data_IF_467691944338
#
_entry.id   IF_467691944338
#
_cell.length_a   1.000
_cell.length_b   1.000
_cell.length_c   1.000
_cell.angle_alpha   90.00
_cell.angle_beta   90.00
_cell.angle_gamma   90.00
#
_symmetry.space_group_name_H-M   'P 1'
#
loop_
_entity.id
_entity.type
_entity.pdbx_description
1 polymer ?
#
# COMPACT_ATOMS: atom_id res chain seq x y z
N UNK A 1 -17.57 -11.12 3.26
CA UNK A 1 -18.77 -10.36 2.48
C UNK A 1 -19.56 -11.65 2.98
N UNK A 2 -20.44 -11.35 2.53
CA UNK A 2 -21.79 -12.15 3.34
C UNK A 2 -22.57 -12.07 1.70
N UNK A 3 -24.11 -13.71 2.16
CA UNK A 3 -24.51 -13.53 0.85
C UNK A 3 -25.14 -12.46 0.43
N UNK A 4 -25.70 -11.64 1.08
CA UNK A 4 -26.47 -10.33 1.00
C UNK A 4 -25.89 -9.43 -0.05
N UNK A 5 -24.39 -9.80 -0.36
CA UNK A 5 -23.45 -8.83 -0.87
C UNK A 5 -23.56 -8.79 -2.29
N UNK A 6 -24.17 -7.39 -3.39
CA UNK A 6 -24.12 -7.53 -4.80
C UNK A 6 -23.05 -7.25 -5.29
N UNK A 7 -22.39 -8.32 -5.38
CA UNK A 7 -20.68 -8.55 -6.46
C UNK A 7 -20.69 -7.71 -7.17
N UNK A 8 -22.19 -7.57 -8.49
CA UNK A 8 -22.15 -7.41 -9.62
C UNK A 8 -22.30 -5.79 -9.74
N UNK A 9 -22.96 -5.31 -8.74
CA UNK A 9 -23.57 -3.56 -8.14
C UNK A 9 -21.90 -2.94 -7.97
N UNK A 10 -21.56 -3.79 -6.89
CA UNK A 10 -20.23 -3.37 -6.23
C UNK A 10 -19.08 -3.09 -7.37
N UNK A 11 -18.55 -4.32 -8.22
CA UNK A 11 -17.88 -4.35 -9.46
C UNK A 11 -17.76 -3.19 -10.55
N UNK A 12 -19.38 -2.94 -10.47
CA UNK A 12 -20.02 -2.02 -11.87
C UNK A 12 -19.45 -0.51 -11.10
N UNK A 13 -19.72 -0.31 -9.93
CA UNK A 13 -19.47 0.91 -9.54
C UNK A 13 -18.15 1.18 -9.37
N UNK A 14 -17.36 0.32 -8.67
CA UNK A 14 -15.84 0.63 -8.90
C UNK A 14 -15.11 0.63 -10.21
N UNK A 15 -15.96 0.41 -11.23
CA UNK A 15 -15.27 0.40 -12.98
C UNK A 15 -15.61 1.65 -12.72
N UNK A 16 -16.76 2.30 -12.68
CA UNK A 16 -17.25 3.92 -12.79
C UNK A 16 -16.10 4.61 -11.93
N UNK A 17 -16.30 4.52 -10.81
CA UNK A 17 -15.41 5.66 -9.52
C UNK A 17 -14.01 5.36 -10.25
N UNK A 18 -13.52 4.47 -10.79
CA UNK A 18 -12.19 3.61 -11.27
C UNK A 18 -11.64 4.95 -12.82
N UNK A 19 -13.09 5.15 -13.33
CA UNK A 19 -12.68 5.48 -14.56
C UNK A 19 -12.75 7.16 -14.24
N UNK A 20 -13.54 8.02 -13.12
CA UNK A 20 -13.64 9.42 -12.95
C UNK A 20 -12.41 9.61 -12.11
N UNK A 21 -11.99 8.77 -11.44
CA UNK A 21 -10.03 8.63 -10.55
C UNK A 21 -9.05 9.05 -11.66
N UNK A 22 -9.48 8.06 -12.62
CA UNK A 22 -8.08 8.34 -14.18
C UNK A 22 -8.37 9.53 -14.40
N UNK A 23 -9.38 10.29 -14.54
CA UNK A 23 -9.20 11.96 -15.38
C UNK A 23 -8.82 12.82 -14.41
N UNK A 24 -8.58 12.57 -13.46
CA UNK A 24 -8.10 13.53 -12.25
C UNK A 24 -6.36 13.17 -12.08
N UNK A 25 -6.32 11.67 -11.70
CA UNK A 25 -5.08 11.50 -11.30
C UNK A 25 -4.12 10.88 -12.27
N UNK A 26 -3.06 11.53 -13.20
CA UNK A 26 -2.26 10.61 -13.92
C UNK A 26 -1.68 9.38 -13.36
N UNK A 27 -1.07 9.56 -11.76
CA UNK A 27 -0.72 7.94 -11.28
C UNK A 27 -1.72 7.34 -11.15
N UNK A 28 -2.58 7.40 -11.29
CA UNK A 28 -4.09 5.76 -11.17
C UNK A 28 -3.60 5.04 -11.36
N UNK A 29 -3.04 4.04 -11.01
CA UNK A 29 -2.30 2.83 -11.81
C UNK A 29 -3.09 1.45 -12.89
N UNK A 30 -4.40 2.16 -13.42
CA UNK A 30 -4.58 1.56 -14.57
C UNK A 30 -3.99 2.42 -15.49
N UNK A 31 -4.12 4.07 -15.16
CA UNK A 31 -3.51 4.66 -16.51
C UNK A 31 -2.05 4.58 -16.26
N UNK A 32 -1.38 4.28 -15.80
CA UNK A 32 0.00 4.55 -15.74
C UNK A 32 0.97 4.21 -16.99
N UNK A 33 -0.07 2.47 -17.52
CA UNK A 33 0.83 2.03 -18.14
C UNK A 33 0.34 2.67 -19.65
N UNK A 34 -0.60 2.91 -19.87
CA UNK A 34 -1.26 3.65 -21.20
C UNK A 34 -0.19 4.67 -21.09
N UNK A 35 -0.41 5.55 -20.04
CA UNK A 35 0.31 7.25 -20.40
C UNK A 35 1.46 7.25 -20.59
N UNK A 36 2.36 5.90 -20.82
CA UNK A 36 3.72 6.25 -20.27
C UNK A 36 4.52 6.64 -19.16
N UNK A 37 3.60 7.17 -17.96
CA UNK A 37 4.68 8.15 -16.78
C UNK A 37 5.38 7.80 -15.99
N UNK A 38 5.65 6.25 -16.34
CA UNK A 38 6.60 5.55 -15.47
C UNK A 38 8.50 5.93 -15.95
N UNK A 39 8.11 6.25 -17.09
CA UNK A 39 9.49 6.56 -18.29
C UNK A 39 10.44 7.22 -17.36
N UNK A 40 9.32 8.37 -16.68
CA UNK A 40 9.94 9.69 -15.71
C UNK A 40 10.71 9.43 -14.36
N UNK A 41 10.31 7.79 -14.18
CA UNK A 41 10.26 7.57 -12.80
C UNK A 41 11.64 7.04 -12.57
N UNK A 42 12.28 7.66 -11.27
CA UNK A 42 13.75 6.88 -10.81
C UNK A 42 13.08 6.52 -9.51
N UNK A 43 14.46 5.71 -8.98
CA UNK A 43 14.08 5.10 -7.95
C UNK A 43 15.93 5.11 -6.62
N UNK A 44 15.39 6.02 -5.97
CA UNK A 44 16.57 6.93 -5.11
C UNK A 44 16.41 6.39 -3.64
N UNK A 45 17.61 6.03 -3.19
CA UNK A 45 17.53 5.44 -1.86
C UNK A 45 17.61 6.88 -0.98
N UNK A 46 17.41 7.12 0.32
CA UNK A 46 17.08 8.29 1.19
C UNK A 46 18.02 8.72 1.63
N UNK A 47 19.49 7.94 1.46
CA UNK A 47 20.81 7.57 2.32
C UNK A 47 20.62 7.09 3.48
N UNK A 48 19.50 6.02 3.67
CA UNK A 48 19.30 4.84 5.04
C UNK A 48 20.00 3.44 4.57
N UNK A 49 20.04 3.38 3.04
CA UNK A 49 20.50 2.09 2.25
C UNK A 49 19.62 1.42 2.90
N UNK A 50 18.18 1.98 3.48
CA UNK A 50 16.96 0.97 4.21
C UNK A 50 15.76 1.55 3.49
N UNK A 51 15.59 2.77 2.66
CA UNK A 51 14.62 3.01 2.36
C UNK A 51 14.96 3.67 1.00
N UNK A 52 13.83 3.56 0.03
CA UNK A 52 13.94 3.73 -1.45
C UNK A 52 12.64 4.54 -1.98
N UNK A 53 12.59 5.50 -2.80
CA UNK A 53 11.69 6.14 -3.19
C UNK A 53 11.93 6.22 -4.68
N UNK A 54 10.22 6.16 -5.36
CA UNK A 54 9.97 6.58 -6.56
C UNK A 54 9.69 7.74 -6.63
N UNK A 55 11.01 8.43 -7.59
CA UNK A 55 10.75 10.34 -7.63
C UNK A 55 10.12 10.10 -9.30
N UNK A 56 9.87 11.42 -9.42
CA UNK A 56 9.48 11.97 -10.73
C UNK A 56 10.12 13.15 -10.73
N UNK A 57 10.43 13.55 -12.21
CA UNK A 57 10.47 15.47 -12.38
C UNK A 57 9.12 16.26 -12.16
N UNK A 58 8.89 16.93 -11.17
CA UNK A 58 8.03 18.26 -10.97
C UNK A 58 7.79 18.50 -12.78
N UNK A 59 6.61 18.88 -13.08
CA UNK A 59 6.52 19.69 -14.63
C UNK A 59 6.77 21.43 -14.30
N UNK A 60 7.01 21.50 -13.40
CA UNK A 60 7.10 23.31 -13.10
C UNK A 60 8.73 23.69 -12.75
N UNK A 61 9.10 22.74 -11.74
CA UNK A 61 10.71 22.94 -11.04
C UNK A 61 11.52 21.95 -11.52
N UNK A 62 12.74 22.21 -11.30
CA UNK A 62 13.51 21.22 -11.43
C UNK A 62 14.17 20.47 -10.10
N UNK A 63 12.96 20.24 -9.33
CA UNK A 63 12.75 19.58 -7.87
C UNK A 63 11.98 18.23 -8.58
N UNK A 64 12.67 17.17 -7.51
CA UNK A 64 11.99 15.61 -7.39
C UNK A 64 10.95 15.41 -6.94
N UNK A 65 9.88 15.46 -7.11
CA UNK A 65 8.67 14.68 -6.49
C UNK A 65 8.56 13.18 -5.95
N UNK A 66 8.14 12.78 -4.89
CA UNK A 66 7.92 11.42 -4.56
C UNK A 66 6.49 11.03 -5.20
N UNK A 67 6.59 10.25 -6.29
CA UNK A 67 5.19 9.64 -6.87
C UNK A 67 4.20 8.63 -6.19
N UNK A 68 3.24 9.08 -5.59
CA UNK A 68 2.08 9.02 -4.98
C UNK A 68 1.37 8.51 -6.09
N UNK A 69 1.32 6.58 -6.00
CA UNK A 69 0.03 6.15 -6.98
C UNK A 69 -0.93 5.92 -6.10
N UNK A 70 -2.11 5.86 -6.42
CA UNK A 70 -3.45 5.66 -6.27
C UNK A 70 -4.42 4.23 -7.34
N UNK A 71 -5.08 3.92 -6.04
CA UNK A 71 -5.91 2.65 -6.82
C UNK A 71 -7.29 3.02 -6.09
N UNK A 72 -8.52 2.91 -6.92
CA UNK A 72 -9.60 2.46 -6.23
C UNK A 72 -9.82 0.38 -6.18
N UNK A 73 -10.64 0.31 -4.92
CA UNK A 73 -10.58 -1.27 -4.89
C UNK A 73 -11.73 -1.33 -4.07
N UNK A 74 -12.24 -2.46 -3.48
CA UNK A 74 -13.09 -2.60 -3.15
C UNK A 74 -12.58 -3.53 -1.57
N UNK A 75 -12.71 -2.66 -0.47
CA UNK A 75 -12.14 -3.43 0.72
C UNK A 75 -13.08 -5.14 1.27
N UNK A 76 -12.05 -5.67 1.10
CA UNK A 76 -12.49 -7.49 1.02
C UNK A 76 -12.26 -8.13 2.61
N UNK A 77 -11.20 -7.45 3.32
CA UNK A 77 -10.60 -7.93 4.73
C UNK A 77 -9.75 -6.41 5.34
N UNK A 78 -10.44 -6.40 6.58
CA UNK A 78 -9.62 -5.43 7.47
C UNK A 78 -9.00 -6.26 8.83
N UNK A 79 -7.87 -5.24 8.99
CA UNK A 79 -7.93 -5.43 10.65
C UNK A 79 -7.29 -3.88 10.61
N UNK A 80 -8.26 -3.54 11.21
CA UNK A 80 -7.96 -1.94 11.28
C UNK A 80 -7.92 -1.73 13.35
N UNK A 81 -7.62 -0.59 13.43
CA UNK A 81 -7.77 0.32 14.61
C UNK A 81 -9.23 0.37 15.03
N UNK A 82 -9.95 0.69 16.24
CA UNK A 82 -9.15 1.37 17.33
C UNK A 82 -8.48 -0.70 18.02
N UNK A 83 -7.42 -1.13 18.53
CA UNK A 83 -7.18 -1.95 19.72
C UNK A 83 -7.25 -1.57 20.70
N UNK A 84 -8.24 -2.96 21.23
CA UNK A 84 -8.68 -3.22 22.43
C UNK A 84 -8.00 -3.69 23.22
N UNK A 85 -7.08 -4.67 22.40
CA UNK A 85 -6.71 -5.75 23.26
C UNK A 85 -5.14 -6.12 22.36
N UNK A 86 -4.18 -6.86 23.35
CA UNK A 86 -3.16 -7.67 22.41
C UNK A 86 -3.27 -8.97 21.98
N UNK A 87 -2.93 -9.69 21.16
CA UNK A 87 -3.07 -11.10 21.27
C UNK A 87 -2.32 -11.75 22.03
N UNK A 88 -2.79 -12.72 22.99
CA UNK A 88 -1.77 -13.18 24.18
C UNK A 88 -0.60 -14.10 23.49
N UNK A 89 -0.32 -14.14 22.68
CA UNK A 89 0.51 -14.75 22.00
C UNK A 89 1.65 -13.59 21.22
N UNK A 90 1.63 -12.52 20.92
CA UNK A 90 2.58 -11.65 20.69
C UNK A 90 3.03 -10.65 21.79
N UNK A 91 2.53 -11.26 23.34
CA UNK A 91 3.97 -11.01 23.84
C UNK A 91 5.09 -10.82 24.04
N UNK A 92 5.82 -11.50 23.04
CA UNK A 92 7.45 -11.73 22.65
C UNK A 92 7.37 -11.03 21.36
N UNK A 93 6.67 -10.67 20.58
CA UNK A 93 6.80 -10.32 19.15
C UNK A 93 6.15 -8.68 18.91
N UNK A 94 6.54 -7.63 19.83
CA UNK A 94 5.27 -6.81 18.99
C UNK A 94 5.63 -6.38 17.80
N UNK A 95 6.96 -6.15 17.28
CA UNK A 95 7.45 -5.79 16.09
C UNK A 95 6.78 -6.17 14.77
N UNK A 96 6.06 -6.89 14.83
CA UNK A 96 5.07 -7.74 14.36
C UNK A 96 3.76 -7.16 14.13
N UNK A 97 3.45 -6.32 14.82
CA UNK A 97 2.03 -5.69 14.99
C UNK A 97 1.64 -4.66 13.92
N UNK A 98 0.82 -5.15 12.85
CA UNK A 98 0.84 -3.99 12.15
C UNK A 98 -1.31 -4.04 11.57
N UNK A 99 -1.61 -2.82 11.30
CA UNK A 99 -2.91 -2.68 10.51
C UNK A 99 -2.61 -3.04 8.90
N UNK A 100 -3.91 -3.51 8.50
CA UNK A 100 -3.82 -4.82 7.55
C UNK A 100 -5.43 -4.25 6.67
N UNK A 101 -5.06 -3.73 5.48
CA UNK A 101 -5.96 -3.35 5.03
C UNK A 101 -5.92 -4.87 3.24
N UNK A 102 -7.28 -5.87 2.97
CA UNK A 102 -6.93 -6.67 1.85
C UNK A 102 -8.33 -5.39 0.88
N UNK A 103 -7.70 -5.23 -0.08
CA UNK A 103 -8.33 -4.97 -1.16
C UNK A 103 -9.12 -6.12 -2.55
N UNK A 104 -10.07 -5.85 -3.34
CA UNK A 104 -10.27 -6.30 -4.67
C UNK A 104 -10.88 -5.88 -5.43
N UNK A 105 -10.62 -6.63 -6.55
CA UNK A 105 -11.33 -5.84 -7.87
C UNK A 105 -12.90 -6.24 -8.03
N UNK A 106 -12.93 -7.60 -7.47
CA UNK A 106 -14.20 -8.80 -7.96
C UNK A 106 -14.15 -8.79 -8.98
N UNK A 107 -13.52 -9.45 -9.73
CA UNK A 107 -13.55 -9.11 -11.42
C UNK A 107 -13.42 -7.48 -12.19
N UNK A 108 -13.11 -6.44 -11.74
CA UNK A 108 -13.46 -5.30 -12.45
C UNK A 108 -11.88 -5.54 -13.19
N UNK A 109 -12.04 -4.75 -14.24
CA UNK A 109 -11.27 -4.89 -15.32
C UNK A 109 -10.01 -3.28 -15.09
N UNK A 110 -10.72 -3.08 -14.74
CA UNK A 110 -9.72 -1.11 -14.08
C UNK A 110 -9.12 -1.83 -12.74
N UNK A 111 -9.39 -2.67 -12.00
CA UNK A 111 -8.66 -3.00 -10.68
C UNK A 111 -7.57 -4.35 -11.36
N UNK A 112 -7.95 -5.33 -12.72
CA UNK A 112 -7.02 -6.14 -13.05
C UNK A 112 -5.66 -5.28 -13.84
N UNK A 113 -6.11 -4.21 -14.36
CA UNK A 113 -5.42 -3.04 -15.55
C UNK A 113 -4.50 -2.57 -14.36
N UNK A 114 -4.65 -2.65 -13.26
CA UNK A 114 -3.94 -1.15 -11.33
C UNK A 114 -3.19 -2.41 -11.29
N UNK A 115 -3.38 -3.77 -11.30
CA UNK A 115 -3.03 -4.67 -10.50
C UNK A 115 -1.22 -4.98 -11.49
N UNK A 116 -1.76 -5.04 -12.82
CA UNK A 116 -0.53 -5.37 -13.86
C UNK A 116 0.39 -4.46 -14.23
N UNK A 117 -0.36 -3.05 -13.57
CA UNK A 117 0.77 -1.90 -13.49
C UNK A 117 1.72 -1.65 -11.93
N UNK A 118 1.22 -2.22 -10.89
CA UNK A 118 1.95 -2.14 -10.17
C UNK A 118 2.83 -3.56 -9.86
N UNK A 119 2.40 -4.82 -10.85
CA UNK A 119 4.01 -5.34 -10.89
C UNK A 119 4.53 -5.33 -12.35
N UNK A 120 4.42 -3.63 -12.77
CA UNK A 120 5.37 -3.35 -14.06
C UNK A 120 6.46 -2.37 -12.66
N UNK A 121 5.55 -2.05 -11.98
CA UNK A 121 6.56 -0.86 -11.04
C UNK A 121 7.38 -1.68 -9.86
N UNK A 122 6.86 -2.76 -9.31
CA UNK A 122 7.93 -3.78 -8.58
C UNK A 122 9.11 -4.34 -9.38
N UNK A 123 8.68 -4.63 -10.69
CA UNK A 123 9.50 -5.02 -11.66
C UNK A 123 10.63 -4.50 -11.94
N UNK A 124 10.47 -3.05 -11.72
CA UNK A 124 11.28 -1.75 -12.26
C UNK A 124 11.96 -1.62 -10.78
N UNK A 125 11.30 -1.69 -9.74
CA UNK A 125 12.11 -1.69 -8.17
C UNK A 125 13.09 -3.07 -8.85
N UNK A 126 12.67 -3.94 -9.04
CA UNK A 126 13.74 -5.24 -9.05
C UNK A 126 14.82 -5.05 -9.66
N UNK A 127 15.03 -4.70 -10.52
CA UNK A 127 16.20 -4.48 -11.49
C UNK A 127 17.16 -3.41 -10.83
N UNK A 128 16.72 -2.76 -10.28
CA UNK A 128 17.75 -1.95 -9.40
C UNK A 128 18.26 -2.73 -8.01
N UNK A 129 18.02 -3.62 -7.36
CA UNK A 129 19.02 -4.40 -6.22
C UNK A 129 19.06 -5.82 -6.92
N UNK A 130 20.03 -6.99 -6.66
CA UNK A 130 20.28 -7.39 -6.89
C UNK A 130 19.62 -9.12 -6.47
N UNK A 131 18.72 -9.78 -7.26
CA UNK A 131 18.53 -11.14 -6.99
C UNK A 131 18.29 -11.50 -5.32
N UNK A 132 17.25 -11.88 -4.94
CA UNK A 132 17.07 -12.07 -3.94
C UNK A 132 17.16 -11.13 -2.47
N UNK A 133 17.55 -9.62 -2.72
CA UNK A 133 17.46 -8.76 -2.21
C UNK A 133 16.03 -7.93 -1.79
N UNK A 134 15.61 -7.87 -2.50
CA UNK A 134 13.99 -7.20 -2.80
C UNK A 134 13.09 -8.45 -2.44
N UNK A 135 12.52 -8.95 -0.95
CA UNK A 135 10.61 -9.40 -1.25
C UNK A 135 10.35 -9.11 -2.45
N UNK A 136 9.83 -10.09 -3.57
CA UNK A 136 8.83 -10.32 -4.53
C UNK A 136 7.44 -9.67 -4.32
N UNK A 137 6.94 -8.63 -4.88
CA UNK A 137 5.44 -8.59 -4.90
C UNK A 137 4.19 -9.26 -5.07
N UNK A 138 3.91 -9.91 -4.11
CA UNK A 138 3.01 -10.73 -5.00
C UNK A 138 1.54 -10.34 -4.52
N UNK A 139 0.32 -10.42 -5.46
CA UNK A 139 -0.98 -9.93 -5.26
C UNK A 139 -1.39 -11.61 -4.31
N UNK A 140 -2.73 -10.84 -3.55
CA UNK A 140 -3.27 -12.23 -2.61
C UNK A 140 -4.18 -12.30 -3.63
N UNK A 141 -5.25 -13.00 -2.51
CA UNK A 141 -6.55 -13.73 -3.80
C UNK A 141 -7.54 -13.35 -2.64
N UNK A 142 -8.68 -13.11 -3.34
CA UNK A 142 -10.11 -13.26 -2.00
C UNK A 142 -11.84 -13.73 -3.07
N UNK A 143 -11.70 -14.34 -2.65
CA UNK A 143 -12.97 -15.19 -3.17
C UNK A 143 -12.58 -16.12 -4.77
N UNK A 144 -11.47 -16.13 -5.17
CA UNK A 144 -11.22 -16.67 -6.51
C UNK A 144 -10.38 -15.42 -7.67
N UNK A 145 -10.58 -14.24 -6.48
CA UNK A 145 -10.61 -13.19 -7.87
C UNK A 145 -8.94 -12.04 -7.03
N UNK A 146 -8.48 -11.73 -8.11
CA UNK A 146 -7.12 -10.95 -7.66
C UNK A 146 -7.50 -9.47 -6.51
N UNK A 147 -6.84 -9.98 -5.69
CA UNK A 147 -6.59 -8.90 -4.22
C UNK A 147 -4.51 -8.14 -4.29
N UNK A 148 -5.19 -7.07 -3.56
CA UNK A 148 -3.74 -6.47 -2.91
C UNK A 148 -4.11 -6.47 -1.32
N UNK A 149 -3.15 -6.62 -0.57
CA UNK A 149 -2.74 -6.26 0.56
C UNK A 149 -1.77 -5.11 0.90
N UNK A 150 -2.21 -4.47 1.91
CA UNK A 150 -1.99 -3.43 2.39
C UNK A 150 -1.56 -3.46 3.47
N UNK A 151 -0.27 -2.87 4.36
CA UNK A 151 -0.11 -3.10 5.91
C UNK A 151 0.67 -2.00 5.72
N UNK A 152 0.46 -1.48 7.56
CA UNK A 152 1.20 -0.53 8.07
C UNK A 152 1.40 -0.80 9.59
N UNK A 153 2.54 -1.01 9.95
CA UNK A 153 3.57 -1.38 11.19
C UNK A 153 3.08 -0.69 12.09
N UNK A 154 2.62 -0.76 13.35
CA UNK A 154 2.53 0.21 14.69
C UNK A 154 4.08 0.48 15.15
N UNK A 155 4.84 -1.00 15.39
CA UNK A 155 5.92 -0.67 15.60
C UNK A 155 7.30 -0.85 14.61
N UNK A 156 8.41 0.04 14.75
CA UNK A 156 9.74 -0.06 13.84
C UNK A 156 10.75 -0.45 14.85
N UNK A 157 11.77 -1.24 14.39
CA UNK A 157 12.80 -1.45 15.26
C UNK A 157 13.60 0.46 14.67
N UNK A 158 14.07 1.03 15.75
CA UNK A 158 15.07 1.73 15.87
C UNK A 158 16.30 1.23 15.73
N UNK A 159 17.09 1.84 14.70
CA UNK A 159 18.32 1.51 14.13
C UNK A 159 19.04 2.81 14.89
N UNK A 160 20.60 2.42 15.08
CA UNK A 160 21.66 3.27 15.31
C UNK A 160 21.85 4.22 14.36
N UNK A 161 21.64 5.78 14.80
CA UNK A 161 21.71 6.76 13.88
C UNK A 161 20.22 7.33 13.36
N UNK A 162 19.29 6.39 13.87
CA UNK A 162 17.51 7.00 13.73
C UNK A 162 17.72 8.52 14.92
N UNK A 163 16.99 9.43 13.98
CA UNK A 163 16.55 10.71 15.16
C UNK A 163 15.13 10.88 14.85
N UNK A 164 14.84 9.52 14.22
CA UNK A 164 13.02 9.75 14.59
C UNK A 164 12.94 9.63 15.81
N UNK A 165 11.64 10.97 16.07
CA UNK A 165 10.78 10.47 16.97
C UNK A 165 9.65 10.07 17.30
N UNK A 166 9.69 8.99 18.12
CA UNK A 166 8.53 8.10 18.11
C UNK A 166 6.83 8.81 18.53
N UNK A 167 6.12 8.23 17.29
CA UNK A 167 5.03 9.26 17.30
C UNK A 167 3.85 8.45 18.61
N UNK A 168 3.31 9.60 18.84
CA UNK A 168 2.44 9.17 20.13
C UNK A 168 1.02 8.76 19.45
N UNK A 169 0.32 7.52 19.85
CA UNK A 169 -0.42 6.77 19.27
C UNK A 169 -1.35 7.45 19.97
N UNK A 170 -2.75 7.85 18.76
CA UNK A 170 -3.83 8.87 18.92
C UNK A 170 -4.82 7.57 19.44
N UNK A 171 -5.79 8.28 20.34
CA UNK A 171 -6.48 7.63 21.17
C UNK A 171 -7.59 7.16 19.76
N UNK A 172 -7.53 7.16 19.24
CA UNK A 172 -8.69 6.63 18.16
C UNK A 172 -8.28 5.73 17.56
N UNK A 173 -6.57 5.31 17.61
CA UNK A 173 -5.99 4.32 17.75
C UNK A 173 -5.59 2.99 18.80
N UNK A 174 -5.19 3.56 19.62
CA UNK A 174 -5.32 3.05 21.13
C UNK A 174 -5.91 3.96 22.40
N UNK A 175 -7.32 3.55 22.62
CA UNK A 175 -8.27 4.22 23.45
C UNK A 175 -7.55 3.41 24.46
N UNK A 176 -6.78 2.62 24.90
CA UNK A 176 -6.60 2.09 26.64
C UNK A 176 -5.26 1.86 26.53
N UNK A 177 -4.52 2.75 25.59
CA UNK A 177 -3.04 2.78 25.83
C UNK A 177 -2.39 1.41 25.44
N UNK A 178 -3.11 0.43 25.53
CA UNK A 178 -2.80 -1.35 24.53
C UNK A 178 -1.06 -1.04 24.37
N UNK A 179 -1.25 -0.09 22.40
CA UNK A 179 -0.20 0.06 22.22
C UNK A 179 1.29 0.34 22.79
N UNK A 180 0.75 2.10 23.78
CA UNK A 180 1.79 2.64 24.29
C UNK A 180 2.54 1.55 25.31
N UNK A 181 1.69 0.53 25.90
CA UNK A 181 2.13 -0.20 26.95
C UNK A 181 3.41 -1.38 26.55
N UNK A 182 3.22 -1.69 25.06
CA UNK A 182 4.20 -2.18 24.42
C UNK A 182 5.60 -1.53 23.78
N UNK A 183 5.18 -0.36 23.38
CA UNK A 183 6.37 0.66 22.84
C UNK A 183 7.24 0.66 23.77
#
# INVERSE_FOLDING_TARGET
MNEFYDTVKARDALERYAQESMEINEFHLCAITKNRSMQSVSLEDDGSGYVWRLLTQAKEEAETEEVVFTVNGIISGMDLPPLYRVPKSMSDKPVILSQKLTISGLGASTFAESMSALREVSLTAEREFKQGTLEQWTPTTFNGFEAMESTNRYFRRVHEGDNDVALTFPKEVDPNGVLQQLS
#
